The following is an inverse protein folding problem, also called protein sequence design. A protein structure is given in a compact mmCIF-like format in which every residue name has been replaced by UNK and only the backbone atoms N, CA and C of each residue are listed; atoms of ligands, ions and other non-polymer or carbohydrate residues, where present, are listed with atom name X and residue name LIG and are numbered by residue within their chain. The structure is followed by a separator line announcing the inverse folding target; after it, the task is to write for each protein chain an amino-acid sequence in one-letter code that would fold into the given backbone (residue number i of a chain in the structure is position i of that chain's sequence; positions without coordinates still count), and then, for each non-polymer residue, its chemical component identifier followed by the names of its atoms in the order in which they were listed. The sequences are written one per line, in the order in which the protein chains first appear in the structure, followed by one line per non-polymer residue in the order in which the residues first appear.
data_IF_263567724294
#
_entry.id   IF_263567724294
#
_cell.length_a   1.000
_cell.length_b   1.000
_cell.length_c   1.000
_cell.angle_alpha   90.00
_cell.angle_beta   90.00
_cell.angle_gamma   90.00
#
_symmetry.space_group_name_H-M   'P 1'
#
loop_
_entity.id
_entity.type
_entity.pdbx_description
1 polymer ?
#
# COMPACT_ATOMS: atom_id res chain seq x y z
N UNK A 1 8.33 9.56 -31.87
CA UNK A 1 7.55 10.41 -30.82
C UNK A 1 6.30 9.16 -29.67
N UNK A 2 5.85 9.32 -29.13
CA UNK A 2 4.70 8.82 -28.67
C UNK A 2 3.98 8.95 -29.53
N UNK A 3 2.43 8.42 -29.63
CA UNK A 3 0.97 8.44 -30.56
C UNK A 3 0.58 9.82 -29.31
N UNK A 4 -0.19 10.31 -29.65
CA UNK A 4 -1.29 10.88 -28.73
C UNK A 4 -2.02 9.80 -28.48
N UNK A 5 -2.27 9.00 -28.97
CA UNK A 5 -3.01 7.49 -28.53
C UNK A 5 -2.56 6.71 -27.82
N UNK A 6 -1.05 7.02 -27.67
CA UNK A 6 -0.43 6.08 -26.55
C UNK A 6 -0.44 6.86 -25.39
N UNK A 7 0.43 8.32 -25.36
CA UNK A 7 -0.21 8.90 -24.28
C UNK A 7 -1.81 8.64 -23.41
N UNK A 8 -2.40 8.96 -25.01
CA UNK A 8 -3.83 8.78 -23.38
C UNK A 8 -3.76 7.15 -23.02
N UNK A 9 -3.11 6.00 -23.62
CA UNK A 9 -3.52 5.16 -23.07
C UNK A 9 -2.43 4.39 -21.83
N UNK A 10 -1.22 5.51 -22.07
CA UNK A 10 -0.49 5.07 -20.92
C UNK A 10 -1.33 5.81 -19.60
N UNK A 11 -1.27 7.58 -20.04
CA UNK A 11 -2.64 7.62 -18.54
C UNK A 11 -2.79 7.13 -18.05
N UNK A 12 -4.24 6.59 -19.20
CA UNK A 12 -5.24 5.86 -18.47
C UNK A 12 -5.16 4.33 -17.83
N UNK A 13 -4.35 3.86 -18.00
CA UNK A 13 -3.26 2.84 -17.48
C UNK A 13 -2.59 3.34 -15.82
N UNK A 14 -1.91 4.23 -16.28
CA UNK A 14 -2.02 4.86 -14.91
C UNK A 14 -2.84 5.09 -13.97
N UNK A 15 -3.62 5.73 -14.09
CA UNK A 15 -4.96 6.24 -13.06
C UNK A 15 -5.90 4.95 -13.10
N UNK A 16 -6.28 3.45 -13.96
CA UNK A 16 -6.70 2.59 -14.04
C UNK A 16 -5.87 1.59 -12.63
N UNK A 17 -4.62 1.68 -12.47
CA UNK A 17 -3.62 1.28 -11.69
C UNK A 17 -3.75 1.60 -10.48
N UNK A 18 -3.51 3.25 -10.01
CA UNK A 18 -4.18 3.86 -8.89
C UNK A 18 -5.57 3.21 -7.86
N UNK A 19 -6.50 3.20 -8.90
CA UNK A 19 -7.66 2.52 -9.06
C UNK A 19 -7.84 1.01 -8.24
N UNK A 20 -6.95 0.37 -8.76
CA UNK A 20 -6.93 -0.83 -8.02
C UNK A 20 -6.16 -0.84 -7.27
N UNK A 21 -5.17 -0.09 -6.74
CA UNK A 21 -4.62 -0.15 -5.21
C UNK A 21 -5.24 0.29 -4.00
N UNK A 22 -6.38 1.20 -4.85
CA UNK A 22 -7.31 2.42 -3.37
C UNK A 22 -8.39 0.53 -3.34
N UNK A 23 -8.90 -0.05 -4.36
CA UNK A 23 -9.89 -0.83 -4.41
C UNK A 23 -8.54 -1.99 -3.42
N UNK A 24 -7.90 -2.45 -3.52
CA UNK A 24 -7.11 -3.57 -2.84
C UNK A 24 -7.00 -2.99 -1.37
N UNK A 25 -6.88 -1.34 -0.97
CA UNK A 25 -6.77 -1.05 0.60
C UNK A 25 -7.97 -1.27 1.09
N UNK A 26 -9.10 -1.09 0.66
CA UNK A 26 -10.56 -1.23 0.58
C UNK A 26 -11.22 -3.11 0.71
N UNK A 27 -10.21 -3.71 0.62
CA UNK A 27 -10.38 -5.10 -0.12
C UNK A 27 -9.76 -5.62 1.26
N UNK A 28 -8.59 -5.27 1.40
CA UNK A 28 -7.45 -5.82 2.66
C UNK A 28 -8.23 -5.10 3.97
N UNK A 29 -8.72 -3.51 3.66
CA UNK A 29 -9.36 -3.19 4.97
C UNK A 29 -10.44 -4.02 5.62
N UNK A 30 -11.83 -4.13 4.68
CA UNK A 30 -12.74 -5.13 5.28
C UNK A 30 -11.95 -6.20 5.58
N UNK A 31 -11.55 -7.00 5.20
CA UNK A 31 -10.66 -7.88 5.62
C UNK A 31 -10.45 -8.44 7.29
N UNK A 32 -9.57 -6.97 7.49
CA UNK A 32 -8.52 -6.61 8.60
C UNK A 32 -9.85 -6.26 9.84
N UNK A 33 -10.20 -5.47 9.58
CA UNK A 33 -11.48 -4.70 10.25
C UNK A 33 -11.98 -5.75 11.83
N UNK A 34 -12.34 -6.98 11.21
CA UNK A 34 -12.42 -7.87 12.39
C UNK A 34 -11.33 -8.46 13.14
N UNK A 35 -10.30 -8.08 12.96
CA UNK A 35 -9.31 -8.40 14.22
C UNK A 35 -9.38 -7.58 15.19
N UNK A 36 -9.51 -7.85 16.52
CA UNK A 36 -9.64 -7.17 17.79
C UNK A 36 -8.17 -6.17 17.96
N UNK A 37 -6.90 -6.82 17.65
CA UNK A 37 -5.42 -6.08 17.72
C UNK A 37 -5.61 -5.05 16.78
N UNK A 38 -6.79 -4.71 15.73
CA UNK A 38 -6.50 -3.99 14.89
C UNK A 38 -6.63 -2.81 14.99
N UNK A 39 -6.08 -1.56 15.69
CA UNK A 39 -6.40 -0.53 16.05
C UNK A 39 -6.96 0.68 15.04
N UNK A 40 -6.30 0.71 14.12
CA UNK A 40 -6.52 1.84 12.63
C UNK A 40 -5.67 0.91 11.57
N UNK A 41 -6.16 1.62 10.21
CA UNK A 41 -5.66 1.27 8.73
C UNK A 41 -5.95 2.12 8.61
N UNK A 42 -4.60 2.66 7.48
CA UNK A 42 -4.44 4.15 6.83
C UNK A 42 -3.69 3.90 5.40
N UNK A 43 -3.93 4.58 4.29
CA UNK A 43 -3.26 4.38 2.86
C UNK A 43 -2.38 5.43 3.24
N UNK A 44 -0.85 5.19 2.69
CA UNK A 44 0.02 5.75 2.86
C UNK A 44 0.92 6.00 1.89
N UNK A 45 1.68 7.02 1.26
CA UNK A 45 2.54 6.48 0.02
C UNK A 45 1.99 7.54 -1.06
N UNK A 46 2.22 7.16 -2.22
CA UNK A 46 1.26 7.48 -3.32
C UNK A 46 0.32 7.15 -3.74
N UNK A 47 -0.04 5.82 -3.49
CA UNK A 47 -1.86 6.03 -3.76
C UNK A 47 -2.55 6.58 -3.06
N UNK A 48 -2.27 7.38 -1.52
CA UNK A 48 -2.91 8.03 -0.74
C UNK A 48 -3.27 9.27 -1.37
N UNK A 49 -2.50 9.62 -2.25
CA UNK A 49 -2.71 11.47 -2.83
C UNK A 49 -3.28 11.35 -4.04
N UNK A 50 -3.84 12.71 -4.70
CA UNK A 50 -3.92 12.71 -5.87
C UNK A 50 -2.76 12.24 -6.57
N UNK A 51 -3.38 11.85 -8.00
CA UNK A 51 -1.76 11.62 -9.04
C UNK A 51 -1.51 13.08 -9.78
N UNK A 52 -0.22 13.19 -9.86
CA UNK A 52 -0.13 14.64 -10.34
C UNK A 52 0.90 14.38 -11.77
N UNK A 53 1.08 14.93 -12.52
CA UNK A 53 1.88 15.01 -13.59
C UNK A 53 3.48 15.45 -13.32
N UNK A 54 4.01 14.17 -13.89
CA UNK A 54 5.52 14.11 -13.76
C UNK A 54 6.17 13.78 -15.00
N UNK A 55 7.65 14.27 -15.10
CA UNK A 55 8.20 13.27 -16.43
C UNK A 55 8.78 12.40 -16.01
N UNK A 56 8.09 11.04 -16.33
CA UNK A 56 8.52 9.65 -15.77
C UNK A 56 10.03 9.38 -16.51
N UNK A 57 10.80 8.44 -16.09
CA UNK A 57 11.70 8.25 -15.89
C UNK A 57 11.95 7.26 -17.58
N UNK A 58 11.16 6.98 -18.01
CA UNK A 58 11.13 6.38 -19.14
C UNK A 58 11.66 6.55 -20.62
N UNK A 59 12.82 6.54 -20.99
CA UNK A 59 13.77 7.21 -21.72
C UNK A 59 12.73 7.78 -23.01
N UNK A 60 11.80 7.19 -23.71
CA UNK A 60 10.89 7.83 -24.58
C UNK A 60 10.13 8.78 -24.57
N UNK A 61 9.95 9.26 -23.09
CA UNK A 61 9.01 10.31 -22.61
C UNK A 61 10.01 11.19 -21.71
N UNK A 62 10.98 10.72 -21.04
CA UNK A 62 12.12 11.79 -20.50
C UNK A 62 13.11 12.39 -21.06
N UNK A 63 13.14 12.00 -22.61
CA UNK A 63 14.16 12.61 -23.29
C UNK A 63 13.31 14.09 -24.15
N UNK A 64 11.90 13.61 -24.27
CA UNK A 64 11.39 14.73 -24.79
C UNK A 64 10.18 15.84 -23.93
N UNK A 65 10.43 15.72 -22.64
CA UNK A 65 9.74 15.85 -21.75
C UNK A 65 8.33 16.11 -21.26
N UNK A 66 7.59 14.97 -22.05
CA UNK A 66 6.18 14.68 -22.02
C UNK A 66 5.70 14.57 -19.99
N UNK A 67 5.21 15.03 -20.08
CA UNK A 67 4.33 14.59 -18.58
C UNK A 67 3.31 13.46 -18.77
N UNK A 68 3.18 12.60 -17.69
CA UNK A 68 2.49 11.22 -17.64
C UNK A 68 2.20 11.55 -16.22
N UNK A 69 0.55 11.04 -15.45
CA UNK A 69 0.42 10.94 -14.62
C UNK A 69 1.57 9.99 -13.29
N UNK A 70 1.45 10.42 -12.48
CA UNK A 70 3.15 9.58 -11.70
C UNK A 70 2.31 8.21 -11.02
N UNK A 71 3.36 7.03 -11.69
CA UNK A 71 3.12 6.05 -11.77
C UNK A 71 3.10 5.73 -9.88
N UNK A 72 2.16 5.15 -9.26
CA UNK A 72 2.25 4.00 -8.37
C UNK A 72 2.47 2.83 -8.63
N UNK A 73 3.57 2.39 -8.01
CA UNK A 73 4.12 0.64 -8.15
C UNK A 73 3.73 -0.08 -7.18
N UNK A 74 3.35 -0.09 -6.51
CA UNK A 74 2.80 -0.23 -5.16
C UNK A 74 1.86 0.48 -4.09
N UNK A 75 1.18 -0.74 -3.29
CA UNK A 75 0.12 0.02 -1.95
C UNK A 75 1.06 -0.39 -1.00
N UNK A 76 1.21 1.30 -0.16
CA UNK A 76 1.37 1.13 0.75
C UNK A 76 0.47 1.12 2.10
N UNK A 77 0.29 0.28 2.93
CA UNK A 77 -0.30 0.98 4.17
C UNK A 77 -0.01 0.77 5.42
N UNK A 78 -0.39 1.98 6.45
CA UNK A 78 -0.09 1.44 7.66
C UNK A 78 -0.99 1.20 8.79
N UNK A 79 -0.79 0.45 9.52
CA UNK A 79 -1.52 -0.62 10.25
C UNK A 79 -0.60 -0.52 11.66
N UNK A 80 -1.86 0.21 12.60
CA UNK A 80 -1.19 -0.39 13.68
C UNK A 80 -2.32 -1.37 14.89
N UNK A 81 -1.43 -2.00 15.62
CA UNK A 81 -1.75 -2.81 16.05
C UNK A 81 -1.50 -3.04 17.86
N UNK A 82 -2.22 -3.53 18.34
CA UNK A 82 -1.56 -3.43 20.02
C UNK A 82 -1.47 -4.46 20.54
N UNK A 83 -1.34 -5.56 19.92
CA UNK A 83 -0.82 -7.03 19.55
C UNK A 83 -0.07 -7.63 18.22
N UNK A 84 1.28 -8.10 18.14
CA UNK A 84 1.71 -8.93 16.93
C UNK A 84 1.43 -10.24 17.15
N UNK A 85 0.76 -10.84 17.52
CA UNK A 85 0.33 -12.42 17.57
C UNK A 85 0.06 -12.61 16.77
N UNK A 86 -0.87 -12.00 15.90
CA UNK A 86 -1.98 -12.26 14.43
C UNK A 86 -1.38 -12.02 13.16
N UNK A 87 -0.24 -11.55 13.07
CA UNK A 87 0.57 -11.47 11.95
C UNK A 87 0.26 -12.34 10.98
N UNK A 88 0.77 -13.42 11.18
CA UNK A 88 0.31 -14.60 9.90
C UNK A 88 -1.01 -14.70 9.74
N UNK A 89 -2.31 -14.83 10.16
CA UNK A 89 -3.31 -14.41 10.05
C UNK A 89 -3.84 -13.60 9.66
N UNK A 90 -3.22 -11.61 10.19
CA UNK A 90 -3.68 -10.81 9.06
C UNK A 90 -2.83 -11.07 7.43
N UNK A 91 -2.14 -11.85 7.44
CA UNK A 91 -0.87 -11.78 6.35
C UNK A 91 -1.97 -12.93 5.61
N UNK A 92 -2.57 -13.98 5.53
CA UNK A 92 -3.63 -14.92 4.71
C UNK A 92 -4.90 -14.61 4.99
N UNK A 93 -5.33 -13.19 5.88
CA UNK A 93 -6.48 -12.46 5.54
C UNK A 93 -6.43 -11.53 4.08
N UNK A 94 -5.19 -10.76 4.29
CA UNK A 94 -4.65 -9.91 3.32
C UNK A 94 -5.21 -10.94 1.63
N UNK A 95 -4.35 -12.04 1.23
CA UNK A 95 -4.18 -12.39 0.17
C UNK A 95 -5.51 -12.94 0.13
N UNK A 96 -6.12 -13.42 0.69
CA UNK A 96 -7.09 -13.79 0.83
C UNK A 96 -8.54 -12.71 0.14
N UNK A 97 -8.10 -11.82 0.81
CA UNK A 97 -9.01 -10.90 0.09
C UNK A 97 -8.89 -9.76 -1.22
N UNK A 98 -7.59 -9.92 -1.31
CA UNK A 98 -6.94 -9.85 -3.05
C UNK A 98 -7.59 -10.95 -3.70
N UNK A 99 -7.19 -12.22 -3.91
CA UNK A 99 -8.36 -13.51 -4.44
C UNK A 99 -9.73 -13.14 -4.56
N UNK A 100 -10.09 -12.96 -3.77
CA UNK A 100 -11.34 -13.13 -3.81
C UNK A 100 -12.11 -11.71 -4.65
N UNK A 101 -10.91 -10.37 -4.57
CA UNK A 101 -11.25 -9.18 -5.55
C UNK A 101 -10.94 -9.78 -7.28
N UNK A 102 -10.10 -10.23 -7.31
CA UNK A 102 -9.75 -10.73 -8.61
C UNK A 102 -10.64 -11.73 -8.74
N UNK A 103 -11.11 -12.48 -8.12
CA UNK A 103 -12.36 -13.86 -8.72
C UNK A 103 -13.53 -13.06 -9.00
N UNK A 104 -13.91 -11.55 -8.19
CA UNK A 104 -15.03 -10.82 -8.52
C UNK A 104 -14.71 -10.16 -10.07
N UNK A 105 -13.66 -9.13 -10.42
CA UNK A 105 -13.35 -8.46 -11.40
C UNK A 105 -12.38 -9.29 -12.07
N UNK A 106 -12.34 -9.59 -13.38
CA UNK A 106 -11.14 -10.24 -14.08
C UNK A 106 -10.44 -9.46 -14.59
N UNK A 107 -10.67 -7.70 -14.19
CA UNK A 107 -9.76 -6.83 -15.28
C UNK A 107 -8.89 -6.06 -13.53
N UNK A 108 -8.70 -6.56 -12.31
CA UNK A 108 -8.39 -6.49 -11.04
C UNK A 108 -7.71 -6.87 -11.09
N UNK A 109 -5.64 -6.41 -10.82
CA UNK A 109 -4.62 -6.95 -11.12
C UNK A 109 -2.96 -7.13 -9.86
N UNK A 110 -3.83 -6.43 -8.76
CA UNK A 110 -3.06 -6.00 -7.68
C UNK A 110 -2.53 -7.81 -7.35
N UNK A 111 -1.11 -7.66 -7.18
CA UNK A 111 -0.63 -8.95 -6.60
C UNK A 111 0.14 -8.96 -4.99
N UNK A 112 0.25 -9.68 -4.18
CA UNK A 112 0.43 -9.89 -2.91
C UNK A 112 1.83 -9.20 -2.58
N UNK A 113 2.44 -9.42 -3.28
CA UNK A 113 3.95 -8.33 -3.24
C UNK A 113 4.18 -6.72 -3.70
N UNK A 114 2.67 -6.43 -3.64
CA UNK A 114 2.59 -5.21 -4.64
C UNK A 114 2.22 -4.09 -3.33
N UNK A 115 1.68 -4.97 -2.06
CA UNK A 115 1.06 -4.76 -0.90
C UNK A 115 2.47 -4.84 0.24
N UNK A 116 2.76 -3.10 0.47
CA UNK A 116 3.77 -2.98 1.62
C UNK A 116 2.60 -2.60 3.00
N UNK A 117 3.15 -3.33 4.04
CA UNK A 117 2.25 -2.63 5.06
C UNK A 117 3.37 -2.60 6.33
N UNK A 118 3.27 -1.34 6.59
CA UNK A 118 4.11 -0.97 7.78
C UNK A 118 3.44 -0.97 9.22
N UNK A 119 4.12 -1.45 10.05
CA UNK A 119 3.47 -2.06 11.16
C UNK A 119 4.06 -1.05 12.12
N UNK A 120 2.59 0.07 13.36
CA UNK A 120 3.26 1.11 14.07
C UNK A 120 2.63 0.71 15.32
N UNK A 121 3.39 1.19 16.40
CA UNK A 121 3.11 0.98 17.75
C UNK A 121 1.56 2.22 18.08
N UNK A 122 0.68 1.85 18.54
CA UNK A 122 -1.08 2.67 19.08
C UNK A 122 -0.04 3.61 19.81
N UNK A 123 -1.28 4.95 19.77
CA UNK A 123 -0.32 6.08 20.91
C UNK A 123 1.22 6.68 20.30
N UNK A 124 2.18 6.50 20.07
CA UNK A 124 3.32 6.87 19.70
C UNK A 124 3.78 6.60 18.34
N UNK A 125 2.93 5.91 17.61
CA UNK A 125 3.06 6.02 16.34
C UNK A 125 4.88 5.20 15.95
N UNK A 126 5.83 4.66 16.99
CA UNK A 126 6.97 4.03 16.75
C UNK A 126 6.86 2.64 15.68
N UNK A 127 7.67 3.20 14.63
CA UNK A 127 7.68 1.79 13.58
C UNK A 127 8.13 0.57 14.17
N UNK A 128 7.16 -0.16 13.82
CA UNK A 128 7.90 -1.90 14.48
C UNK A 128 8.38 -2.42 13.33
N UNK A 129 8.22 -2.14 12.11
CA UNK A 129 8.61 -2.84 10.95
C UNK A 129 7.77 -3.51 10.09
N UNK A 130 7.85 -4.29 8.94
CA UNK A 130 6.47 -4.67 7.89
C UNK A 130 6.08 -6.28 8.73
N UNK A 131 4.37 -6.02 7.72
CA UNK A 131 4.21 -7.58 7.54
C UNK A 131 5.22 -8.01 6.48
N UNK A 132 5.61 -9.44 6.88
CA UNK A 132 6.08 -10.32 5.22
C UNK A 132 5.25 -10.49 4.75
N UNK A 133 5.70 -10.70 3.46
CA UNK A 133 4.83 -11.13 2.25
C UNK A 133 4.95 -12.64 2.04
N UNK A 134 6.11 -13.52 2.86
CA UNK A 134 6.73 -14.52 2.48
C UNK A 134 5.77 -15.48 3.59
N UNK A 135 5.72 -16.84 3.15
CA UNK A 135 4.29 -17.89 3.78
C UNK A 135 5.53 -18.66 4.87
N UNK A 136 6.79 -18.03 5.59
CA UNK A 136 7.09 -18.27 6.79
C UNK A 136 8.41 -16.83 6.88
N UNK A 137 8.57 -16.80 7.99
CA UNK A 137 9.39 -15.76 8.65
C UNK A 137 9.90 -16.42 9.55
N UNK A 138 11.28 -16.35 10.42
CA UNK A 138 12.34 -15.48 8.42
C UNK A 138 12.47 -16.87 7.86
N UNK A 139 12.33 -17.12 6.34
CA UNK A 139 12.60 -17.66 5.75
C UNK A 139 14.19 -17.97 5.30
N UNK A 140 14.13 -19.19 5.12
CA UNK A 140 15.65 -18.95 4.56
C UNK A 140 16.58 -18.41 3.19
N UNK A 141 16.12 -17.13 4.05
CA UNK A 141 16.79 -16.19 2.18
C UNK A 141 17.51 -15.19 2.86
N UNK A 142 18.23 -14.53 1.83
CA UNK A 142 19.49 -12.91 2.71
C UNK A 142 18.32 -12.25 2.90
N UNK A 143 17.45 -11.58 2.82
CA UNK A 143 16.58 -10.57 2.97
C UNK A 143 15.54 -10.91 4.59
N UNK A 144 16.22 -12.18 5.01
CA UNK A 144 15.81 -12.52 5.82
C UNK A 144 16.56 -12.71 7.20
N UNK A 145 17.81 -12.34 6.61
CA UNK A 145 19.16 -13.07 7.65
C UNK A 145 19.54 -11.21 8.76
N UNK A 146 18.42 -10.12 8.44
CA UNK A 146 18.60 -8.78 9.41
C UNK A 146 18.11 -9.28 10.84
N UNK A 147 18.95 -8.52 11.72
CA UNK A 147 18.95 -8.88 13.62
C UNK A 147 17.54 -8.58 13.67
N UNK A 148 16.73 -9.02 14.70
CA UNK A 148 15.61 -9.13 14.69
C UNK A 148 14.49 -9.75 13.97
N UNK A 149 14.72 -9.58 12.18
CA UNK A 149 14.11 -10.22 11.07
C UNK A 149 12.91 -11.44 11.98
N UNK A 150 11.84 -11.56 12.21
CA UNK A 150 11.04 -12.85 12.46
C UNK A 150 11.61 -13.87 14.19
N UNK A 151 11.86 -12.38 14.80
CA UNK A 151 11.64 -12.37 16.25
C UNK A 151 10.32 -12.77 16.61
N UNK A 152 9.82 -11.76 16.22
CA UNK A 152 8.26 -11.87 16.08
C UNK A 152 7.84 -12.75 14.80
N UNK A 153 6.91 -14.15 14.29
CA UNK A 153 6.74 -14.31 13.37
C UNK A 153 5.80 -13.32 12.46
N UNK A 154 6.28 -13.40 11.49
CA UNK A 154 5.95 -12.48 9.75
C UNK A 154 6.13 -11.00 10.41
N UNK A 155 6.98 -10.50 11.43
CA UNK A 155 7.18 -9.32 11.41
C UNK A 155 8.71 -9.28 10.95
N UNK A 156 8.63 -8.60 9.44
CA UNK A 156 10.34 -8.10 8.62
C UNK A 156 10.97 -7.31 9.36
N UNK A 157 12.15 -7.14 9.24
CA UNK A 157 13.32 -6.16 9.56
C UNK A 157 13.20 -5.66 7.90
N UNK A 158 13.73 -4.41 8.13
CA UNK A 158 14.93 -3.92 6.85
C UNK A 158 16.02 -3.43 7.48
N UNK A 159 16.86 -3.84 6.73
CA UNK A 159 18.12 -3.35 7.61
C UNK A 159 17.98 -1.73 6.77
N UNK A 160 18.51 -0.31 7.94
CA UNK A 160 19.09 0.25 7.47
C UNK A 160 17.34 1.45 7.03
N UNK A 161 16.64 0.64 7.21
CA UNK A 161 15.19 1.06 6.45
C UNK A 161 14.81 2.86 8.17
N UNK A 162 15.32 3.30 7.74
CA UNK A 162 14.84 4.56 8.58
C UNK A 162 13.47 5.23 7.95
N UNK A 163 12.35 5.23 8.81
CA UNK A 163 11.18 5.72 8.75
C UNK A 163 11.03 7.76 8.23
N UNK A 164 10.98 8.18 7.17
CA UNK A 164 10.51 9.37 6.96
C UNK A 164 9.93 10.23 8.15
N UNK A 165 10.37 11.20 8.45
CA UNK A 165 9.03 11.59 9.70
C UNK A 165 8.18 12.24 8.81
N UNK A 166 7.82 12.48 7.74
CA UNK A 166 6.64 12.34 7.00
C UNK A 166 6.16 11.32 6.38
N UNK A 167 6.16 10.17 6.60
CA UNK A 167 5.76 8.62 6.16
C UNK A 167 4.25 9.20 6.87
N UNK A 168 3.31 9.10 7.61
CA UNK A 168 2.43 9.42 8.35
C UNK A 168 1.60 11.08 8.44
N UNK A 169 2.34 11.98 7.34
CA UNK A 169 1.92 13.17 6.92
C UNK A 169 0.54 13.03 6.37
N UNK A 170 -0.60 13.80 7.25
CA UNK A 170 -1.71 13.83 6.45
C UNK A 170 -2.67 12.47 6.72
N UNK A 171 -1.99 11.25 7.61
CA UNK A 171 -2.55 10.37 7.77
C UNK A 171 -4.01 10.28 7.89
N UNK A 172 -4.29 11.37 8.61
CA UNK A 172 -5.87 11.60 9.06
C UNK A 172 -6.70 12.05 7.89
N UNK A 173 -6.65 12.33 6.85
CA UNK A 173 -6.94 12.38 5.29
C UNK A 173 -6.88 10.98 4.56
N UNK A 174 -6.45 9.98 5.17
CA UNK A 174 -6.13 8.83 4.08
C UNK A 174 -6.74 7.48 4.96
N UNK A 175 -7.05 7.77 6.50
CA UNK A 175 -7.55 6.72 7.43
C UNK A 175 -8.38 6.28 6.84
N UNK A 176 -8.81 4.91 6.37
CA UNK A 176 -9.79 4.14 6.69
C UNK A 176 -10.79 3.16 7.25
N UNK A 177 -9.94 2.80 9.26
CA UNK A 177 -10.47 1.96 9.53
C UNK A 177 -9.83 2.53 11.09
N UNK A 178 -10.76 3.44 12.33
CA UNK A 178 -10.10 3.02 13.24
C UNK A 178 -10.92 2.06 14.19
N UNK A 179 -10.32 1.66 15.10
CA UNK A 179 -11.19 0.42 16.13
C UNK A 179 -12.39 1.49 16.52
N UNK A 180 -12.64 2.52 17.20
CA UNK A 180 -13.42 3.46 17.76
C UNK A 180 -14.17 4.25 16.95
N UNK A 181 -14.13 4.11 15.73
CA UNK A 181 -15.01 4.05 14.67
C UNK A 181 -15.62 3.65 13.68
N UNK A 182 -15.03 2.69 13.46
CA UNK A 182 -15.35 1.45 12.75
C UNK A 182 -14.78 1.91 11.02
N UNK A 183 -15.22 1.64 9.84
CA UNK A 183 -14.88 2.21 8.64
C UNK A 183 -15.19 3.40 8.48
N UNK A 184 -14.04 4.85 8.24
CA UNK A 184 -14.29 6.19 8.45
C UNK A 184 -14.37 6.38 6.61
N UNK A 185 -13.62 5.92 5.63
CA UNK A 185 -13.96 5.98 4.59
C UNK A 185 -13.28 5.14 3.28
N UNK A 186 -13.46 4.95 2.31
CA UNK A 186 -12.95 3.89 1.25
C UNK A 186 -11.94 4.82 0.21
N UNK A 187 -10.94 3.89 0.07
CA UNK A 187 -9.64 4.61 -0.31
C UNK A 187 -9.94 4.90 -2.14
N UNK A 188 -11.28 4.46 -2.28
CA UNK A 188 -12.04 4.93 -3.58
C UNK A 188 -11.98 6.43 -4.15
N UNK A 189 -12.56 6.46 -2.49
CA UNK A 189 -13.34 8.19 -2.49
C UNK A 189 -12.34 9.16 -2.23
N UNK A 190 -10.88 8.58 -2.19
CA UNK A 190 -9.47 10.03 -2.77
C UNK A 190 -9.61 10.67 -3.58
N UNK A 191 -9.37 11.87 -3.66
CA UNK A 191 -9.19 12.31 -4.75
C UNK A 191 -8.59 12.04 -5.97
N UNK A 192 -8.61 11.76 -7.48
CA UNK A 192 -8.04 10.96 -8.26
C UNK A 192 -7.03 11.96 -8.81
N UNK A 193 -6.89 13.09 -9.35
CA UNK A 193 -6.18 13.67 -10.03
C UNK A 193 -6.28 15.40 -9.98
N UNK A 194 -5.05 15.74 -9.75
CA UNK A 194 -5.16 17.44 -10.06
C UNK A 194 -4.11 17.55 -11.17
N UNK A 195 -4.82 18.36 -11.78
CA UNK A 195 -3.81 19.17 -13.27
C UNK A 195 -3.23 19.92 -12.15
N UNK A 196 -1.93 20.06 -12.47
CA UNK A 196 -0.95 20.98 -11.84
C UNK A 196 -0.80 22.14 -13.12
N UNK A 197 -1.62 23.64 -12.63
CA UNK A 197 -1.29 24.59 -13.67
C UNK A 197 0.05 25.09 -14.08
#
# INVERSE_FOLDING_TARGET
MPSTDRLKQDNAHLLRTQRHFRRAADAITNAWCSFPQVVAIAVIGSVAKPLWKEVPRFAPYRRRGIPLWHECKDLDLALWLDDLTVLGELRRAKAAALRAEHERQQDFGVADHQVDVFLFEPGSDAYLGRLCNFNRCPKSRPECAVPGCGATPFLRQFPEFEVDGDILAGVEGSMLYTRADGIRCSATDFPEAVESD
#
